data_IF_640060693798
#
_entry.id   IF_640060693798
#
_cell.length_a   1.000
_cell.length_b   1.000
_cell.length_c   1.000
_cell.angle_alpha   90.00
_cell.angle_beta   90.00
_cell.angle_gamma   90.00
#
_symmetry.space_group_name_H-M   'P 1'
#
loop_
_entity.id
_entity.type
_entity.pdbx_description
1 polymer ?
#
# COMPACT_ATOMS: atom_id res chain seq x y z
N UNK A 1 -6.28 -24.27 -6.18
CA UNK A 1 -7.54 -24.25 -4.77
C UNK A 1 -7.31 -23.96 -3.78
N UNK A 2 -6.81 -23.37 -2.76
CA UNK A 2 -7.06 -22.78 -1.79
C UNK A 2 -7.90 -23.44 -0.76
N UNK A 3 -7.95 -24.56 -0.18
CA UNK A 3 -8.76 -25.68 0.83
C UNK A 3 -8.25 -24.95 2.34
N UNK A 4 -8.02 -24.19 3.39
CA UNK A 4 -7.96 -23.96 4.28
C UNK A 4 -8.33 -22.74 4.72
N UNK A 5 -10.00 -22.71 4.46
CA UNK A 5 -10.87 -22.30 5.78
C UNK A 5 -11.09 -23.46 6.45
N UNK A 6 -10.63 -23.51 7.54
CA UNK A 6 -11.14 -24.28 8.67
C UNK A 6 -11.99 -24.21 9.45
N UNK A 7 -12.85 -24.83 9.74
CA UNK A 7 -14.83 -24.71 10.27
C UNK A 7 -14.33 -24.45 11.74
N UNK A 8 -13.19 -23.63 12.10
CA UNK A 8 -13.03 -23.51 13.94
C UNK A 8 -13.21 -21.79 13.64
N UNK A 9 -13.09 -20.68 12.63
CA UNK A 9 -13.50 -19.30 12.78
C UNK A 9 -15.43 -18.98 12.94
N UNK A 10 -16.21 -20.08 12.84
CA UNK A 10 -17.26 -19.86 12.78
C UNK A 10 -18.19 -19.18 14.25
N UNK A 11 -17.48 -18.78 15.03
CA UNK A 11 -18.19 -18.59 16.48
C UNK A 11 -17.29 -17.06 16.84
N UNK A 12 -17.94 -16.41 16.38
CA UNK A 12 -17.48 -14.91 16.70
C UNK A 12 -16.97 -14.00 15.88
N UNK A 13 -16.38 -14.14 15.15
CA UNK A 13 -15.62 -13.29 14.11
C UNK A 13 -16.03 -13.11 12.58
N UNK A 14 -16.22 -11.80 12.71
CA UNK A 14 -16.20 -11.20 11.02
C UNK A 14 -15.48 -11.26 9.91
N UNK A 15 -15.91 -11.52 9.10
CA UNK A 15 -14.63 -11.75 7.55
C UNK A 15 -14.86 -10.40 7.24
N UNK A 16 -14.06 -9.62 6.29
CA UNK A 16 -13.58 -8.30 5.90
C UNK A 16 -12.68 -8.77 5.27
N UNK A 17 -12.93 -7.76 4.42
CA UNK A 17 -12.26 -7.22 3.15
C UNK A 17 -11.41 -6.02 3.00
N UNK A 18 -9.79 -6.05 3.09
CA UNK A 18 -9.24 -4.57 3.02
C UNK A 18 -9.46 -3.95 1.67
N UNK A 19 -9.91 -2.21 2.23
CA UNK A 19 -10.40 -1.46 1.06
C UNK A 19 -9.08 -1.30 0.31
N UNK A 20 -8.82 -1.64 -0.86
CA UNK A 20 -7.91 -1.09 -2.14
C UNK A 20 -7.62 0.89 -1.83
N UNK A 21 -6.57 1.12 -1.73
CA UNK A 21 -5.67 2.21 -1.75
C UNK A 21 -4.67 2.92 -2.39
N UNK A 22 -5.19 3.61 -3.43
CA UNK A 22 -3.94 4.35 -4.28
C UNK A 22 -3.22 5.34 -3.54
N UNK A 23 -1.33 5.09 -3.55
CA UNK A 23 -0.83 6.23 -2.52
C UNK A 23 -0.02 6.28 -3.59
N UNK A 24 0.69 7.57 -3.19
CA UNK A 24 1.81 8.22 -4.46
C UNK A 24 2.99 7.34 -3.66
N UNK A 25 4.16 7.17 -4.31
CA UNK A 25 5.56 7.02 -4.00
C UNK A 25 6.07 7.25 -5.40
N UNK A 26 7.52 7.44 -4.86
CA UNK A 26 8.81 7.78 -5.45
C UNK A 26 9.88 6.85 -5.16
N UNK A 27 10.06 6.05 -6.23
CA UNK A 27 11.44 5.01 -5.74
C UNK A 27 12.40 6.08 -5.15
N UNK A 28 13.69 6.06 -4.45
CA UNK A 28 14.80 6.98 -4.07
C UNK A 28 16.15 6.25 -4.84
N UNK A 29 16.97 7.58 -5.15
CA UNK A 29 18.00 6.52 -5.71
C UNK A 29 19.13 6.82 -5.13
N UNK A 30 19.40 7.59 -3.83
CA UNK A 30 19.91 7.90 -2.58
C UNK A 30 19.71 7.43 -1.48
N UNK A 31 20.49 7.35 -0.49
CA UNK A 31 20.05 7.46 0.76
C UNK A 31 19.39 8.50 1.13
N UNK A 32 17.98 8.18 1.94
CA UNK A 32 16.81 9.78 2.58
C UNK A 32 16.28 9.21 4.11
N UNK A 33 16.02 9.83 5.16
CA UNK A 33 15.75 9.99 6.02
C UNK A 33 14.17 9.97 5.89
N UNK A 34 13.37 10.04 6.71
CA UNK A 34 11.76 10.37 6.83
C UNK A 34 11.26 10.15 7.97
N UNK A 35 10.70 11.42 8.70
CA UNK A 35 10.50 11.56 10.15
C UNK A 35 9.14 11.23 10.51
N UNK A 36 8.73 10.39 10.89
CA UNK A 36 7.08 10.11 11.05
C UNK A 36 6.89 9.98 12.30
N UNK A 37 5.51 9.57 12.87
CA UNK A 37 4.93 9.33 14.49
C UNK A 37 6.07 8.63 15.10
N UNK A 38 6.41 7.66 14.57
CA UNK A 38 7.00 6.85 15.21
C UNK A 38 8.57 6.54 15.39
N UNK A 39 9.35 8.04 14.91
CA UNK A 39 10.76 8.53 14.87
C UNK A 39 11.18 8.33 13.20
N UNK A 40 12.66 8.89 13.11
CA UNK A 40 13.03 8.61 11.94
C UNK A 40 13.53 7.32 11.01
N UNK A 41 13.15 7.19 9.77
CA UNK A 41 13.44 6.30 9.36
C UNK A 41 14.79 6.51 8.41
N UNK A 42 15.10 5.40 7.94
CA UNK A 42 16.37 5.63 7.00
C UNK A 42 16.15 4.47 6.01
N UNK A 43 16.28 5.28 4.80
CA UNK A 43 16.16 4.73 3.88
C UNK A 43 17.09 4.22 2.80
N UNK A 44 17.26 3.86 1.95
CA UNK A 44 18.51 2.93 1.07
C UNK A 44 17.92 3.68 -0.57
N UNK A 45 19.36 3.90 -1.36
CA UNK A 45 19.18 3.59 -2.67
C UNK A 45 18.40 2.52 -3.13
N UNK A 46 16.94 2.01 -4.16
CA UNK A 46 15.58 1.36 -4.77
C UNK A 46 14.57 1.39 -3.43
N UNK A 47 14.74 2.05 -2.26
CA UNK A 47 13.54 2.06 -1.69
C UNK A 47 12.75 2.93 -1.82
N UNK A 48 11.53 3.13 -1.44
CA UNK A 48 10.23 4.14 -1.81
C UNK A 48 9.64 5.59 -0.64
N UNK A 49 9.79 6.19 -1.38
CA UNK A 49 9.33 7.26 -0.29
C UNK A 49 7.87 7.27 -1.06
N UNK A 50 7.43 6.97 0.09
CA UNK A 50 5.37 7.36 0.39
C UNK A 50 4.66 8.09 0.70
N UNK A 51 3.16 8.33 0.50
CA UNK A 51 2.25 9.20 0.81
C UNK A 51 1.05 8.46 1.25
N UNK A 52 0.83 8.38 2.70
CA UNK A 52 0.31 7.46 3.20
C UNK A 52 -1.24 8.26 2.95
N UNK A 53 -2.33 7.28 3.03
CA UNK A 53 -3.73 8.19 3.17
C UNK A 53 -3.18 9.35 4.59
N UNK A 54 -4.10 10.48 4.39
CA UNK A 54 -3.39 11.87 5.37
C UNK A 54 -2.12 12.68 4.94
N UNK A 55 -1.72 12.10 4.08
CA UNK A 55 -0.77 12.63 3.60
C UNK A 55 0.80 12.82 4.33
N UNK A 56 0.65 11.72 4.87
CA UNK A 56 2.07 11.16 5.92
C UNK A 56 3.32 10.37 5.05
N UNK A 57 4.28 11.21 4.87
CA UNK A 57 5.54 10.41 4.74
C UNK A 57 6.01 9.17 5.52
N UNK A 58 5.67 7.77 4.44
CA UNK A 58 6.89 7.19 5.14
C UNK A 58 7.90 6.25 4.42
N UNK A 59 8.51 5.34 4.51
CA UNK A 59 9.35 4.79 3.65
C UNK A 59 9.05 3.09 3.68
N UNK A 60 8.83 2.56 2.04
CA UNK A 60 8.18 1.35 1.88
C UNK A 60 9.66 0.76 1.25
N UNK A 61 10.18 0.04 2.03
CA UNK A 61 10.72 -1.71 1.33
C UNK A 61 10.62 -1.79 -0.31
N UNK A 62 12.06 -1.71 -0.87
CA UNK A 62 11.36 -2.10 -2.52
C UNK A 62 10.80 -3.34 -2.41
N UNK A 63 11.67 -4.84 -2.00
CA UNK A 63 10.71 -5.52 -1.45
C UNK A 63 9.20 -6.03 -1.47
N UNK A 64 9.14 -5.31 -0.59
CA UNK A 64 7.76 -4.67 0.04
C UNK A 64 6.82 -4.06 -0.88
N UNK A 65 7.30 -3.13 -1.53
CA UNK A 65 6.73 -2.18 -2.30
C UNK A 65 6.22 -3.27 -3.32
N UNK A 66 7.40 -3.71 -4.39
CA UNK A 66 6.72 -4.45 -5.74
C UNK A 66 6.51 -5.55 -5.27
N UNK A 67 6.08 -6.38 -4.22
CA UNK A 67 4.77 -7.10 -2.95
C UNK A 67 3.72 -6.49 -3.23
N UNK A 68 3.17 -5.87 -2.80
CA UNK A 68 1.99 -5.01 -2.39
C UNK A 68 1.54 -3.91 -3.55
N UNK A 69 2.33 -3.45 -4.40
CA UNK A 69 2.12 -2.16 -5.46
C UNK A 69 2.15 -2.38 -6.54
N UNK A 70 0.90 -2.09 -7.48
CA UNK A 70 1.53 -1.91 -8.85
C UNK A 70 0.36 -0.99 -9.32
N UNK A 71 1.24 -0.33 -10.32
CA UNK A 71 1.20 0.97 -11.32
C UNK A 71 -0.54 1.22 -11.44
N UNK A 72 -0.74 2.12 -10.98
CA UNK A 72 -2.15 2.71 -11.22
C UNK A 72 -2.51 3.04 -12.92
N UNK A 73 -2.94 3.32 -13.44
CA UNK A 73 -3.18 3.95 -14.74
C UNK A 73 -4.70 4.35 -14.77
N UNK A 74 -5.27 5.62 -15.05
CA UNK A 74 -5.78 6.27 -14.89
C UNK A 74 -7.02 5.70 -16.74
N UNK A 75 -6.53 4.97 -17.16
CA UNK A 75 -7.30 4.59 -18.66
C UNK A 75 -8.69 3.85 -18.41
N UNK A 76 -9.31 3.58 -17.49
CA UNK A 76 -10.65 2.49 -17.18
C UNK A 76 -11.66 3.74 -16.49
N UNK A 77 -11.51 4.50 -16.14
CA UNK A 77 -12.67 5.05 -16.01
C UNK A 77 -13.65 5.55 -17.64
N UNK A 78 -14.34 4.52 -17.79
CA UNK A 78 -15.26 4.50 -18.87
C UNK A 78 -16.45 5.78 -17.95
N UNK A 79 -16.78 6.44 -18.90
CA UNK A 79 -17.74 7.60 -18.82
C UNK A 79 -18.87 7.16 -17.88
N UNK A 80 -19.00 7.39 -16.50
CA UNK A 80 -20.40 7.21 -15.58
C UNK A 80 -21.05 8.36 -15.92
N UNK A 81 -21.24 8.73 -17.48
CA UNK A 81 -22.77 9.79 -18.40
C UNK A 81 -24.10 9.53 -17.83
N UNK A 82 -23.81 10.66 -16.32
CA UNK A 82 -25.08 10.86 -15.90
C UNK A 82 -26.32 10.68 -16.99
N UNK A 83 -27.20 10.50 -16.15
CA UNK A 83 -28.93 10.19 -16.88
C UNK A 83 -29.49 9.92 -15.65
#
# INVERSE_FOLDING_TARGET
MNSYFSSELDSGWGVFIRKPRVIKARQMNEYFEVTTSEGILKGKPGDYLIIEEGGELNLCREEKFKKNYVKYSRKDKKDDKET
#
